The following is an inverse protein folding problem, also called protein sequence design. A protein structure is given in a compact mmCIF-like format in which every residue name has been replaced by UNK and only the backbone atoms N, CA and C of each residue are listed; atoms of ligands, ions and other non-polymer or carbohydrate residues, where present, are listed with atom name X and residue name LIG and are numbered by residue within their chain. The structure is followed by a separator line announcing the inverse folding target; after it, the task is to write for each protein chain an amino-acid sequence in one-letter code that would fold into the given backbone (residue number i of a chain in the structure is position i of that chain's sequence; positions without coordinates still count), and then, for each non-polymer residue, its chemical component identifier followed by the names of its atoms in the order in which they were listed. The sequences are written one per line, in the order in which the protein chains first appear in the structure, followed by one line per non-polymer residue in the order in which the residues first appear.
data_IF_187716995835
#
_entry.id   IF_187716995835
#
_cell.length_a   1.000
_cell.length_b   1.000
_cell.length_c   1.000
_cell.angle_alpha   90.00
_cell.angle_beta   90.00
_cell.angle_gamma   90.00
#
_symmetry.space_group_name_H-M   'P 1'
#
loop_
_entity.id
_entity.type
_entity.pdbx_description
1 polymer ?
#
# COMPACT_ATOMS: atom_id res chain seq x y z
N UNK A 1 17.02 13.18 5.13
CA UNK A 1 16.66 12.90 6.18
C UNK A 1 17.03 13.23 7.67
N UNK A 2 16.63 14.05 8.34
CA UNK A 2 17.61 14.32 9.78
C UNK A 2 18.44 13.60 10.31
N UNK A 3 18.25 12.13 10.95
CA UNK A 3 19.25 11.33 11.07
C UNK A 3 19.77 10.84 10.28
N UNK A 4 21.15 11.55 10.10
CA UNK A 4 22.35 11.03 9.39
C UNK A 4 22.90 9.77 9.58
N UNK A 5 23.08 8.88 10.31
CA UNK A 5 22.94 7.40 10.70
C UNK A 5 22.15 6.82 10.23
N UNK A 6 20.70 6.84 10.35
CA UNK A 6 19.81 5.93 9.40
C UNK A 6 19.36 6.23 7.93
N UNK A 7 20.12 7.45 7.98
CA UNK A 7 20.10 7.84 6.08
C UNK A 7 20.98 7.24 5.51
N UNK A 8 22.26 7.18 6.18
CA UNK A 8 23.12 6.09 5.46
C UNK A 8 22.90 4.75 5.60
N UNK A 9 22.47 4.05 6.24
CA UNK A 9 21.81 2.56 6.42
C UNK A 9 21.05 2.47 5.37
N UNK A 10 19.95 2.83 5.12
CA UNK A 10 19.07 3.07 4.64
C UNK A 10 19.60 3.02 2.95
N UNK A 11 20.62 4.01 2.88
CA UNK A 11 21.26 4.22 1.24
C UNK A 11 21.75 3.19 1.01
N UNK A 12 22.77 2.48 2.33
CA UNK A 12 23.68 0.95 1.77
C UNK A 12 22.60 0.06 1.50
N UNK A 13 21.64 -0.19 2.64
CA UNK A 13 20.17 -1.08 2.00
C UNK A 13 20.10 -0.84 0.72
N UNK A 14 19.60 0.02 0.44
CA UNK A 14 19.24 0.21 -1.80
C UNK A 14 20.37 -0.11 -2.13
N UNK A 15 21.50 -0.13 -1.66
CA UNK A 15 22.64 -0.35 -3.09
C UNK A 15 22.79 -2.14 -2.40
N UNK A 16 22.76 -2.49 -1.61
CA UNK A 16 22.53 -4.24 -1.23
C UNK A 16 21.77 -4.73 -1.82
N UNK A 17 21.07 -4.07 -2.18
CA UNK A 17 19.10 -4.29 -3.00
C UNK A 17 19.77 -4.27 -4.35
N UNK A 18 20.01 -3.32 -4.66
CA UNK A 18 20.50 -3.56 -6.23
C UNK A 18 21.57 -3.93 -7.01
N UNK A 19 22.63 -4.57 -5.88
CA UNK A 19 23.47 -5.54 -6.06
C UNK A 19 23.35 -7.24 -5.44
N UNK A 20 22.34 -7.33 -5.70
CA UNK A 20 21.81 -8.75 -5.14
C UNK A 20 20.73 -9.57 -5.60
N UNK A 21 20.88 -10.55 -6.14
CA UNK A 21 19.67 -11.30 -6.35
C UNK A 21 19.08 -11.62 -5.24
N UNK A 22 17.62 -11.60 -5.37
CA UNK A 22 16.68 -12.47 -4.29
C UNK A 22 16.02 -13.53 -4.77
N UNK A 23 16.37 -14.61 -4.10
CA UNK A 23 15.91 -16.13 -4.56
C UNK A 23 14.87 -16.37 -3.55
N UNK A 24 14.46 -15.43 -2.27
CA UNK A 24 13.22 -15.73 -1.35
C UNK A 24 11.52 -15.15 -2.33
N UNK A 25 11.19 -16.45 -2.88
CA UNK A 25 9.93 -16.64 -3.48
C UNK A 25 8.60 -15.50 -2.57
N UNK A 26 8.85 -15.06 -1.31
CA UNK A 26 7.44 -14.39 -0.63
C UNK A 26 8.26 -13.01 -0.77
N UNK A 27 9.02 -12.53 -1.21
CA UNK A 27 9.39 -11.09 -1.12
C UNK A 27 9.46 -10.91 -2.60
N UNK A 28 8.96 -9.25 -2.50
CA UNK A 28 8.97 -9.07 -3.90
C UNK A 28 9.38 -7.20 -3.30
N UNK A 29 9.74 -6.65 -4.60
CA UNK A 29 10.28 -5.08 -4.17
C UNK A 29 8.85 -4.08 -4.98
N UNK A 30 8.41 -2.75 -3.80
CA UNK A 30 7.62 -2.49 -4.07
C UNK A 30 8.11 -1.25 -5.10
N UNK A 31 7.38 -0.80 -6.01
CA UNK A 31 7.19 0.10 -6.40
C UNK A 31 7.33 1.75 -5.82
N UNK A 32 8.34 2.52 -6.53
CA UNK A 32 8.48 4.27 -5.85
C UNK A 32 7.25 4.66 -5.66
N UNK A 33 6.20 4.35 -6.74
CA UNK A 33 4.75 4.95 -5.91
C UNK A 33 4.74 4.24 -4.95
N UNK A 34 4.66 2.92 -4.74
CA UNK A 34 3.58 2.45 -3.66
C UNK A 34 4.77 2.73 -2.14
N UNK A 35 6.24 2.99 -2.40
CA UNK A 35 7.06 3.08 -0.98
C UNK A 35 6.90 4.68 -0.60
N UNK A 36 5.49 5.57 -1.69
CA UNK A 36 6.21 6.52 -1.41
C UNK A 36 4.40 7.25 -0.79
N UNK A 37 3.16 5.79 -1.66
CA UNK A 37 2.03 5.89 -0.60
C UNK A 37 2.27 4.87 0.68
N UNK A 38 3.37 4.53 0.96
CA UNK A 38 3.37 3.56 2.10
C UNK A 38 4.06 4.63 2.96
N UNK A 39 4.83 5.21 2.68
CA UNK A 39 5.16 6.49 3.63
C UNK A 39 4.44 7.58 4.02
N UNK A 40 3.25 7.63 3.48
CA UNK A 40 2.46 8.91 3.48
C UNK A 40 1.50 9.09 4.83
N UNK A 41 1.05 9.96 4.92
CA UNK A 41 -0.43 10.59 6.16
C UNK A 41 -1.29 9.31 6.29
N UNK A 42 -1.46 8.49 5.08
CA UNK A 42 -2.06 7.05 5.08
C UNK A 42 -2.06 5.76 6.55
N UNK A 43 -0.62 5.94 6.55
CA UNK A 43 0.20 5.66 8.10
C UNK A 43 -0.14 5.84 9.15
N UNK A 44 -1.11 7.19 9.24
CA UNK A 44 -1.66 7.54 10.69
C UNK A 44 -3.02 7.29 11.35
N UNK A 45 -3.58 6.08 10.22
CA UNK A 45 -5.42 5.88 11.11
C UNK A 45 -5.65 4.78 10.71
N UNK A 46 -6.43 3.89 11.50
CA UNK A 46 -7.05 2.98 11.67
C UNK A 46 -8.40 3.08 10.81
N UNK A 47 -8.35 2.31 9.61
CA UNK A 47 -9.62 1.65 8.66
C UNK A 47 -10.48 0.44 8.98
N UNK A 48 -10.70 0.28 10.13
CA UNK A 48 -10.86 -1.09 10.26
C UNK A 48 -12.85 -1.20 9.81
N UNK A 49 -12.57 -2.09 9.28
CA UNK A 49 -14.54 -2.10 8.93
C UNK A 49 -14.55 -1.82 7.17
N UNK A 50 -15.84 -1.62 6.65
CA UNK A 50 -15.79 -1.40 5.23
C UNK A 50 -16.27 0.05 4.56
N UNK A 51 -15.73 0.43 3.87
CA UNK A 51 -16.53 1.79 3.17
C UNK A 51 -18.05 2.14 3.38
N UNK A 52 -18.25 3.40 4.11
CA UNK A 52 -19.35 3.67 4.68
C UNK A 52 -19.75 3.24 6.15
N UNK A 53 -19.03 1.68 6.49
CA UNK A 53 -19.00 1.19 7.98
C UNK A 53 -17.81 0.78 8.30
N UNK A 54 -17.36 2.01 8.85
CA UNK A 54 -16.08 2.27 9.51
C UNK A 54 -16.52 2.41 11.24
N UNK A 55 -15.66 1.42 12.01
CA UNK A 55 -15.22 1.26 13.37
C UNK A 55 -15.00 3.11 14.29
N UNK A 56 -14.43 3.77 13.23
CA UNK A 56 -13.67 4.48 13.47
C UNK A 56 -13.89 6.18 12.78
N UNK A 57 -14.25 7.75 13.49
CA UNK A 57 -14.71 8.17 12.29
C UNK A 57 -13.03 8.66 11.70
N UNK A 58 -13.51 9.60 10.38
CA UNK A 58 -12.40 10.19 9.74
C UNK A 58 -12.15 9.79 8.58
N UNK A 59 -12.75 8.66 8.06
CA UNK A 59 -12.57 7.29 7.02
C UNK A 59 -13.11 8.32 5.54
N UNK A 60 -13.28 9.14 5.65
CA UNK A 60 -14.21 9.72 4.26
C UNK A 60 -13.10 9.07 2.60
N UNK A 61 -11.92 9.95 3.18
CA UNK A 61 -11.33 9.83 2.08
C UNK A 61 -10.26 8.41 1.97
N UNK A 62 -9.99 7.54 3.01
CA UNK A 62 -10.06 6.26 2.91
C UNK A 62 -10.94 5.66 2.25
N UNK A 63 -12.00 5.92 2.48
CA UNK A 63 -13.28 4.95 1.86
C UNK A 63 -13.40 5.24 0.35
N UNK A 64 -13.44 6.13 -0.28
CA UNK A 64 -12.86 6.72 -1.49
C UNK A 64 -11.66 5.99 -2.24
N UNK A 65 -10.52 6.01 -1.28
CA UNK A 65 -8.87 5.16 -1.80
C UNK A 65 -9.68 3.31 -1.89
N UNK A 66 -10.18 3.14 -0.83
CA UNK A 66 -10.06 1.42 -0.63
C UNK A 66 -11.60 1.38 -1.93
N UNK A 67 -12.58 1.86 -2.52
CA UNK A 67 -13.82 2.35 -3.23
C UNK A 67 -12.97 2.59 -4.87
N UNK A 68 -12.25 3.01 -4.88
CA UNK A 68 -11.34 2.81 -6.41
C UNK A 68 -10.02 1.90 -6.86
N UNK A 69 -9.77 1.20 -5.31
CA UNK A 69 -9.06 0.51 -5.52
C UNK A 69 -9.59 -1.02 -5.97
N UNK A 70 -11.04 -1.34 -5.45
CA UNK A 70 -11.90 -2.10 -5.60
C UNK A 70 -12.74 -2.09 -7.61
N UNK A 71 -12.54 -0.83 -7.72
CA UNK A 71 -13.19 -0.52 -8.94
C UNK A 71 -11.94 -0.33 -10.10
N UNK A 72 -10.72 -0.85 -9.40
CA UNK A 72 -9.28 -0.99 -11.07
C UNK A 72 -9.43 -2.18 -11.19
N UNK A 73 -9.45 -2.73 -9.80
CA UNK A 73 -9.75 -4.78 -9.94
C UNK A 73 -10.78 -4.74 -10.29
N UNK A 74 -12.04 -4.32 -10.32
CA UNK A 74 -13.25 -4.69 -11.12
C UNK A 74 -12.97 -4.53 -12.60
N UNK A 75 -12.54 -3.90 -13.33
CA UNK A 75 -11.99 -3.04 -14.87
C UNK A 75 -10.89 -4.22 -15.11
N UNK A 76 -9.94 -4.38 -14.20
CA UNK A 76 -8.69 -5.09 -14.48
C UNK A 76 -8.91 -6.67 -14.96
N UNK A 77 -9.64 -6.99 -14.29
CA UNK A 77 -10.09 -8.47 -14.48
C UNK A 77 -11.52 -8.43 -15.15
N UNK A 78 -12.65 -7.33 -15.91
CA UNK A 78 -13.60 -7.55 -16.22
C UNK A 78 -15.12 -8.15 -15.41
N UNK A 79 -14.61 -7.75 -14.36
CA UNK A 79 -15.94 -8.50 -13.74
C UNK A 79 -17.37 -7.73 -14.00
N UNK A 80 -18.10 -8.36 -13.99
CA UNK A 80 -19.70 -7.98 -13.96
C UNK A 80 -19.60 -7.47 -12.22
N UNK A 81 -21.26 -6.58 -12.19
CA UNK A 81 -21.73 -6.33 -10.95
C UNK A 81 -21.97 -7.29 -9.90
N UNK A 82 -22.21 -8.45 -10.29
CA UNK A 82 -22.59 -9.78 -9.18
C UNK A 82 -21.09 -9.91 -8.33
N UNK A 83 -19.81 -9.42 -8.92
CA UNK A 83 -18.51 -9.83 -7.86
C UNK A 83 -19.15 -8.49 -7.02
N UNK A 84 -18.33 -9.37 -5.38
CA UNK A 84 -17.83 -8.61 -4.43
C UNK A 84 -16.50 -8.69 -4.73
N UNK A 85 -16.21 -7.60 -4.42
CA UNK A 85 -14.43 -7.39 -4.57
C UNK A 85 -13.77 -6.94 -3.00
N UNK A 86 -12.95 -7.69 -2.24
CA UNK A 86 -12.54 -7.21 -1.19
C UNK A 86 -10.98 -7.12 -1.77
N UNK A 87 -10.43 -5.91 -1.43
CA UNK A 87 -9.17 -5.60 -1.31
C UNK A 87 -8.22 -5.41 -0.02
N UNK A 88 -8.53 -5.52 1.18
CA UNK A 88 -8.43 -5.72 2.38
C UNK A 88 -7.21 -6.81 2.51
N UNK A 89 -6.33 -6.57 3.22
CA UNK A 89 -5.58 -7.77 3.70
C UNK A 89 -6.20 -8.93 4.21
#
# INVERSE_FOLDING_TARGET
MKDKILDKLVKEEIKRQQKTINLIPSENYASPEILEIMGSVLMNKYSEGYPGKRYYPGNKIYDQIELLAQERIRKLFNLGKNWHINVQP
#
